data_IF_379693138997
#
_entry.id   IF_379693138997
#
_cell.length_a   1.000
_cell.length_b   1.000
_cell.length_c   1.000
_cell.angle_alpha   90.00
_cell.angle_beta   90.00
_cell.angle_gamma   90.00
#
_symmetry.space_group_name_H-M   'P 1'
#
loop_
_entity.id
_entity.type
_entity.pdbx_description
1 polymer ?
#
# COMPACT_ATOMS: atom_id res chain seq x y z
N UNK A 1 76.87 34.65 32.67
CA UNK A 1 75.88 35.49 32.10
C UNK A 1 74.81 35.28 31.24
N UNK A 2 73.46 35.38 31.07
CA UNK A 2 72.62 35.64 29.88
C UNK A 2 72.13 34.20 29.97
N UNK A 3 70.74 34.35 30.43
CA UNK A 3 69.66 33.51 30.29
C UNK A 3 68.54 33.54 28.93
N UNK A 4 68.21 32.69 28.26
CA UNK A 4 66.87 32.73 27.51
C UNK A 4 66.47 31.32 27.68
N UNK A 5 65.75 31.11 28.24
CA UNK A 5 63.79 31.26 28.12
C UNK A 5 62.96 30.30 27.37
N UNK A 6 62.74 29.31 28.42
CA UNK A 6 61.69 28.55 27.46
C UNK A 6 60.48 29.13 26.56
N UNK A 7 60.24 28.56 25.30
CA UNK A 7 58.82 28.56 25.21
C UNK A 7 58.67 26.85 24.40
N UNK A 8 57.58 26.29 24.99
CA UNK A 8 57.57 25.05 24.41
C UNK A 8 56.16 25.51 24.58
N UNK A 9 55.77 25.28 22.98
CA UNK A 9 54.77 25.01 21.57
C UNK A 9 54.06 24.48 22.19
N UNK A 10 52.77 23.73 22.25
CA UNK A 10 51.72 23.60 22.68
C UNK A 10 50.85 24.00 21.56
N UNK A 11 51.12 22.22 20.30
CA UNK A 11 50.51 22.49 19.10
C UNK A 11 49.25 22.24 19.33
N UNK A 12 47.78 22.42 19.67
CA UNK A 12 46.20 21.73 19.96
C UNK A 12 45.80 21.77 18.67
N UNK A 13 45.82 20.47 18.30
CA UNK A 13 44.75 19.65 17.39
C UNK A 13 43.68 20.15 17.45
N UNK A 14 43.22 20.84 17.16
CA UNK A 14 41.57 21.51 16.87
C UNK A 14 41.09 20.05 16.16
N UNK A 15 40.53 19.20 15.88
CA UNK A 15 39.69 18.45 14.99
C UNK A 15 38.61 19.03 14.39
N UNK A 16 38.30 19.43 13.33
CA UNK A 16 36.94 20.21 12.65
C UNK A 16 35.69 19.11 12.70
N UNK A 17 34.88 19.09 13.68
CA UNK A 17 33.85 19.22 13.84
C UNK A 17 32.67 19.39 12.74
N UNK A 18 33.29 18.59 11.92
CA UNK A 18 32.50 18.95 10.07
C UNK A 18 31.21 18.29 10.52
N UNK A 19 30.21 19.62 10.64
CA UNK A 19 28.70 19.35 10.57
C UNK A 19 28.23 19.16 8.87
N UNK A 20 28.13 18.03 8.03
CA UNK A 20 27.75 17.75 7.18
C UNK A 20 26.20 18.62 7.01
N UNK A 21 26.77 19.47 5.93
CA UNK A 21 25.31 20.42 6.00
C UNK A 21 24.71 19.43 4.07
N UNK A 22 23.63 18.98 4.21
CA UNK A 22 23.37 18.54 2.74
C UNK A 22 22.96 19.49 2.12
N UNK A 23 23.34 19.35 1.35
CA UNK A 23 23.72 20.10 0.13
C UNK A 23 22.21 20.56 -0.71
N UNK A 24 21.53 21.75 -0.39
CA UNK A 24 20.30 22.06 -0.69
C UNK A 24 20.50 22.57 -2.20
N UNK A 25 20.13 22.10 -3.49
CA UNK A 25 20.61 22.18 -5.00
C UNK A 25 19.66 23.44 -5.35
N UNK A 26 20.73 24.80 -5.17
CA UNK A 26 20.03 25.96 -6.37
C UNK A 26 19.41 26.56 -5.58
N UNK A 27 19.82 28.35 -5.75
CA UNK A 27 19.26 29.14 -5.34
C UNK A 27 17.33 28.97 -6.19
N UNK A 28 16.62 28.35 -5.23
CA UNK A 28 15.00 28.53 -5.35
C UNK A 28 14.69 29.79 -5.01
N UNK A 29 14.50 30.89 -6.21
CA UNK A 29 14.04 32.45 -6.36
C UNK A 29 12.14 31.84 -5.99
N UNK A 30 12.01 31.50 -5.18
CA UNK A 30 10.75 30.92 -5.02
C UNK A 30 9.98 31.39 -3.79
N UNK A 31 8.51 31.67 -3.40
CA UNK A 31 7.92 31.67 -1.97
C UNK A 31 8.42 30.69 -1.36
N UNK A 32 9.30 30.76 0.02
CA UNK A 32 9.62 29.46 1.11
C UNK A 32 8.20 28.92 1.81
N UNK A 33 7.65 28.63 0.76
CA UNK A 33 6.24 28.38 1.47
C UNK A 33 6.65 26.59 1.90
N UNK A 34 5.92 26.38 3.72
CA UNK A 34 5.73 24.92 4.17
C UNK A 34 7.60 24.84 5.40
N UNK A 35 7.48 23.31 5.21
CA UNK A 35 9.12 22.93 5.63
C UNK A 35 9.25 21.46 4.94
N UNK A 36 10.19 21.13 4.61
CA UNK A 36 10.42 20.00 4.10
C UNK A 36 10.17 18.96 5.26
N UNK A 37 9.40 18.00 4.88
CA UNK A 37 9.52 16.48 5.48
C UNK A 37 10.87 16.34 5.90
N UNK A 38 10.86 15.57 6.73
CA UNK A 38 12.15 14.22 6.97
C UNK A 38 12.00 13.06 6.28
N UNK A 39 12.48 12.25 6.65
CA UNK A 39 12.26 11.26 5.70
C UNK A 39 11.34 10.47 6.67
N UNK A 40 11.38 9.91 7.70
CA UNK A 40 10.53 9.48 8.76
C UNK A 40 9.08 9.90 8.51
N UNK A 41 8.77 11.30 8.16
CA UNK A 41 7.21 11.71 8.15
C UNK A 41 7.08 11.40 6.38
N UNK A 42 7.63 11.34 5.50
CA UNK A 42 7.59 10.80 3.83
C UNK A 42 7.24 9.54 4.05
N UNK A 43 7.61 8.82 4.63
CA UNK A 43 7.41 7.12 5.14
C UNK A 43 6.29 6.97 5.48
N UNK A 44 5.93 7.82 6.79
CA UNK A 44 4.95 7.64 7.18
C UNK A 44 3.80 7.81 6.37
N UNK A 45 3.74 8.63 5.46
CA UNK A 45 2.80 9.11 4.17
C UNK A 45 2.83 8.47 3.22
N UNK A 46 4.03 7.78 2.82
CA UNK A 46 3.93 7.21 1.45
C UNK A 46 3.05 5.84 1.85
N UNK A 47 2.10 5.81 1.68
CA UNK A 47 1.47 4.23 1.85
C UNK A 47 0.82 3.71 0.28
N UNK A 48 0.77 4.71 -1.01
CA UNK A 48 0.09 4.27 -2.29
C UNK A 48 0.55 2.88 -2.51
N UNK A 49 -0.52 1.95 -3.37
CA UNK A 49 -0.55 1.16 -3.80
C UNK A 49 -0.32 0.94 -4.92
N UNK A 50 0.44 0.35 -5.87
CA UNK A 50 0.50 0.61 -7.52
C UNK A 50 -0.14 -0.55 -8.00
N UNK A 51 -0.75 -0.45 -8.96
CA UNK A 51 -1.20 -1.88 -9.90
C UNK A 51 0.09 -2.98 -10.00
N UNK A 52 1.13 -2.85 -9.93
CA UNK A 52 2.52 -3.77 -10.46
C UNK A 52 3.17 -3.98 -8.84
N UNK A 53 2.39 -3.60 -7.81
CA UNK A 53 2.61 -3.91 -6.57
C UNK A 53 3.74 -3.11 -5.87
N UNK A 54 4.14 -1.91 -6.58
CA UNK A 54 5.38 -1.18 -5.98
C UNK A 54 3.93 -0.16 -4.57
N UNK A 55 4.92 -0.34 -3.31
CA UNK A 55 4.09 0.10 -1.90
C UNK A 55 3.71 -1.01 -1.10
N UNK A 56 3.58 -2.51 -1.61
CA UNK A 56 2.82 -3.43 -0.54
C UNK A 56 4.07 -3.69 0.18
N UNK A 57 3.52 -3.39 1.34
CA UNK A 57 4.00 -4.29 2.60
C UNK A 57 4.39 -5.40 2.27
N UNK A 58 5.70 -6.18 2.49
CA UNK A 58 5.77 -7.70 2.89
C UNK A 58 5.03 -8.49 4.20
N UNK A 59 4.30 -9.55 3.77
CA UNK A 59 3.17 -10.26 3.75
C UNK A 59 2.99 -11.20 3.30
N UNK A 60 2.10 -12.29 3.97
CA UNK A 60 1.26 -12.63 3.33
C UNK A 60 -0.08 -13.48 3.95
N UNK A 61 -1.11 -14.10 3.74
CA UNK A 61 -2.34 -14.71 3.52
C UNK A 61 -2.88 -15.59 2.59
N UNK A 62 -3.63 -16.40 3.55
CA UNK A 62 -4.26 -17.57 2.36
C UNK A 62 -6.03 -17.08 2.87
N UNK A 63 -6.57 -17.72 1.68
CA UNK A 63 -7.96 -17.69 1.44
C UNK A 63 -9.23 -18.30 2.69
N UNK A 64 -8.59 -19.35 3.41
CA UNK A 64 -8.88 -19.86 4.76
C UNK A 64 -9.07 -18.92 5.86
N UNK A 65 -7.40 -18.78 6.23
CA UNK A 65 -7.37 -17.21 7.13
C UNK A 65 -8.29 -15.95 6.94
N UNK A 66 -8.15 -15.47 5.26
CA UNK A 66 -9.30 -14.28 4.97
C UNK A 66 -10.91 -14.94 5.18
N UNK A 67 -11.35 -15.89 5.33
CA UNK A 67 -12.43 -16.50 5.61
C UNK A 67 -13.01 -16.04 7.23
N UNK A 68 -11.56 -16.60 7.90
CA UNK A 68 -12.01 -16.36 9.60
C UNK A 68 -12.13 -15.10 10.07
N UNK A 69 -10.99 -13.90 9.13
CA UNK A 69 -11.04 -12.48 9.41
C UNK A 69 -12.23 -12.09 8.68
N UNK A 70 -12.94 -12.56 7.84
CA UNK A 70 -13.99 -11.84 7.12
C UNK A 70 -15.08 -12.20 7.86
N UNK A 71 -15.36 -13.20 8.70
CA UNK A 71 -16.74 -13.75 8.87
C UNK A 71 -16.40 -12.61 10.36
N UNK A 72 -15.05 -12.60 11.02
CA UNK A 72 -15.31 -11.54 12.39
C UNK A 72 -14.93 -9.82 12.01
N UNK A 73 -14.64 -9.35 11.19
CA UNK A 73 -14.11 -8.10 11.11
C UNK A 73 -15.38 -7.42 9.59
N UNK A 74 -15.65 -8.14 8.64
CA UNK A 74 -16.37 -7.59 7.58
C UNK A 74 -18.01 -8.29 7.64
N UNK A 75 -18.35 -9.14 7.60
CA UNK A 75 -19.31 -9.96 7.37
C UNK A 75 -21.02 -9.05 8.11
N UNK A 76 -20.94 -8.54 8.86
CA UNK A 76 -21.46 -7.76 9.73
C UNK A 76 -22.38 -6.58 8.92
N UNK A 77 -21.38 -6.22 7.49
CA UNK A 77 -21.77 -5.16 7.04
C UNK A 77 -22.37 -5.79 5.52
N UNK A 78 -21.04 -6.26 4.88
CA UNK A 78 -20.86 -7.22 3.77
C UNK A 78 -22.05 -8.40 3.30
N UNK A 79 -22.52 -8.96 4.46
CA UNK A 79 -22.87 -10.42 4.24
C UNK A 79 -22.25 -11.54 4.79
N UNK A 80 -22.59 -12.93 5.23
CA UNK A 80 -21.90 -13.73 5.36
C UNK A 80 -21.16 -14.09 4.84
N UNK A 81 -21.56 -14.00 3.34
CA UNK A 81 -20.89 -14.73 1.73
C UNK A 81 -20.34 -13.71 0.81
N UNK A 82 -20.43 -12.42 1.31
CA UNK A 82 -20.16 -11.17 1.02
C UNK A 82 -21.57 -11.27 0.02
N UNK A 83 -22.55 -11.57 0.14
CA UNK A 83 -23.62 -11.35 -0.38
C UNK A 83 -24.50 -9.55 -0.45
N UNK A 84 -23.52 -8.82 0.27
CA UNK A 84 -24.32 -7.14 0.81
C UNK A 84 -25.21 -7.61 2.21
N UNK A 85 -25.27 -6.54 2.30
CA UNK A 85 -26.34 -6.41 3.70
C UNK A 85 -26.55 -4.66 3.81
N UNK A 86 -26.21 -4.49 5.00
CA UNK A 86 -26.12 -2.62 5.11
C UNK A 86 -25.01 -2.17 4.44
N UNK A 87 -24.25 -2.22 3.55
CA UNK A 87 -22.94 -2.42 2.60
C UNK A 87 -23.03 -3.48 1.60
N UNK A 88 -22.56 -2.72 0.33
CA UNK A 88 -22.28 -3.15 -0.96
C UNK A 88 -22.04 -4.74 -0.80
N UNK A 89 -22.48 -5.47 -1.77
CA UNK A 89 -22.17 -6.85 -2.02
C UNK A 89 -20.64 -6.90 -2.63
N UNK A 90 -19.93 -8.07 -2.18
CA UNK A 90 -18.64 -8.13 -2.74
C UNK A 90 -17.84 -9.39 -3.69
N UNK A 91 -19.02 -10.38 -3.46
CA UNK A 91 -18.94 -11.49 -4.34
C UNK A 91 -19.89 -11.34 -5.21
N UNK A 92 -19.86 -11.77 -6.45
CA UNK A 92 -20.53 -12.13 -7.70
C UNK A 92 -19.41 -13.08 -8.82
N UNK A 93 -20.53 -12.93 -9.88
CA UNK A 93 -19.81 -13.70 -11.10
C UNK A 93 -18.35 -12.73 -11.00
N UNK A 94 -17.28 -13.84 -11.95
CA UNK A 94 -16.16 -12.88 -11.91
C UNK A 94 -16.34 -12.90 -13.90
N UNK A 95 -17.31 -12.48 -14.05
CA UNK A 95 -17.36 -11.97 -15.43
C UNK A 95 -17.68 -10.72 -15.74
N UNK A 96 -16.73 -9.61 -16.63
CA UNK A 96 -17.05 -8.73 -17.03
C UNK A 96 -18.34 -8.38 -17.73
N UNK A 97 -19.29 -6.73 -16.99
CA UNK A 97 -20.74 -6.68 -16.92
C UNK A 97 -20.64 -6.56 -18.17
N UNK A 98 -22.48 -6.90 -18.94
CA UNK A 98 -22.60 -6.40 -20.30
C UNK A 98 -24.13 -5.91 -19.91
N UNK A 99 -24.79 -5.86 -18.86
CA UNK A 99 -26.07 -5.24 -18.99
C UNK A 99 -25.41 -3.65 -18.85
N UNK A 100 -26.80 -2.55 -18.91
CA UNK A 100 -26.52 -1.21 -18.76
C UNK A 100 -26.55 -0.57 -17.41
N UNK A 101 -27.25 -1.44 -16.41
CA UNK A 101 -27.18 -1.34 -15.04
C UNK A 101 -26.63 -2.80 -14.54
N UNK A 102 -24.96 -3.01 -14.37
CA UNK A 102 -24.60 -4.41 -13.63
C UNK A 102 -24.60 -4.30 -12.36
N UNK A 103 -24.34 -5.36 -11.51
CA UNK A 103 -23.28 -5.30 -10.25
C UNK A 103 -22.58 -5.38 -10.77
N UNK A 104 -21.44 -4.58 -9.96
CA UNK A 104 -20.53 -4.03 -9.81
C UNK A 104 -19.10 -4.47 -8.95
N UNK A 105 -19.04 -5.77 -8.57
CA UNK A 105 -18.70 -6.91 -7.31
C UNK A 105 -17.19 -6.71 -8.09
N UNK A 106 -16.35 -7.37 -6.72
CA UNK A 106 -14.78 -7.42 -6.71
C UNK A 106 -14.53 -8.18 -8.24
N UNK A 107 -14.78 -9.41 -8.68
CA UNK A 107 -14.81 -10.17 -9.47
C UNK A 107 -15.05 -10.05 -10.93
N UNK A 108 -16.09 -9.34 -10.51
CA UNK A 108 -17.36 -8.78 -12.21
C UNK A 108 -16.26 -7.14 -12.34
N UNK A 109 -15.94 -6.44 -11.59
CA UNK A 109 -15.40 -4.84 -12.16
C UNK A 109 -14.27 -4.83 -12.00
N UNK A 110 -13.76 -5.02 -10.62
CA UNK A 110 -12.46 -4.24 -10.74
C UNK A 110 -11.09 -5.22 -11.55
N UNK A 111 -10.52 -4.18 -11.88
CA UNK A 111 -9.47 -4.47 -12.61
C UNK A 111 -8.28 -5.01 -12.31
N UNK A 112 -7.66 -4.38 -10.63
CA UNK A 112 -6.67 -5.15 -10.01
C UNK A 112 -6.68 -5.45 -8.48
N UNK A 113 -5.89 -6.41 -8.26
CA UNK A 113 -6.02 -6.95 -7.22
C UNK A 113 -5.54 -6.40 -5.73
N UNK A 114 -4.15 -5.72 -6.24
CA UNK A 114 -4.24 -4.76 -5.85
C UNK A 114 -4.55 -3.59 -4.90
N UNK A 115 -5.61 -2.93 -6.00
CA UNK A 115 -6.50 -2.01 -5.48
C UNK A 115 -7.47 -2.39 -4.43
N UNK A 116 -7.70 -3.87 -4.53
CA UNK A 116 -8.84 -4.50 -3.42
C UNK A 116 -8.04 -4.31 -2.08
N UNK A 117 -6.44 -4.83 -1.81
CA UNK A 117 -5.51 -5.07 -0.72
C UNK A 117 -5.36 -3.43 -0.58
N UNK A 118 -5.08 -2.68 -1.38
CA UNK A 118 -5.07 -0.87 -0.99
C UNK A 118 -6.12 -0.35 0.09
N UNK A 119 -7.54 -0.65 -0.74
CA UNK A 119 -8.23 0.04 -0.17
C UNK A 119 -8.78 -0.74 1.08
N UNK A 120 -8.48 -2.25 1.26
CA UNK A 120 -9.08 -2.33 2.68
C UNK A 120 -8.05 -2.58 3.73
N UNK A 121 -6.35 -2.28 3.59
CA UNK A 121 -5.85 -1.80 4.31
C UNK A 121 -5.82 -0.34 4.53
N UNK A 122 -6.31 0.73 4.13
CA UNK A 122 -6.44 2.27 4.32
C UNK A 122 -7.88 2.43 4.84
N UNK A 123 -8.78 2.14 4.80
CA UNK A 123 -10.55 1.87 5.03
C UNK A 123 -11.51 1.27 5.44
N UNK A 124 -10.65 -0.40 5.77
CA UNK A 124 -11.70 -1.09 6.07
C UNK A 124 -11.01 -2.01 7.72
N UNK A 125 -11.57 -2.21 8.92
CA UNK A 125 -13.06 -1.87 8.55
C UNK A 125 -13.21 -0.48 8.84
N UNK A 126 -14.62 0.02 8.55
CA UNK A 126 -15.16 1.39 8.39
C UNK A 126 -14.65 2.38 10.08
N UNK A 127 -14.93 1.61 11.19
CA UNK A 127 -14.68 1.49 11.93
C UNK A 127 -13.47 1.89 13.13
N UNK A 128 -12.51 1.34 12.10
CA UNK A 128 -11.20 1.25 12.42
C UNK A 128 -10.38 1.52 11.39
N UNK A 129 -10.50 2.30 10.58
CA UNK A 129 -9.43 1.91 9.38
C UNK A 129 -7.90 2.31 9.68
N UNK A 130 -7.13 1.37 9.02
CA UNK A 130 -5.93 1.19 9.06
C UNK A 130 -5.53 -0.02 10.33
N UNK A 131 -6.48 -0.63 11.06
CA UNK A 131 -6.37 -1.52 12.02
C UNK A 131 -6.10 -2.65 11.87
N UNK A 132 -5.75 -2.88 10.17
CA UNK A 132 -5.32 -4.04 10.20
C UNK A 132 -3.79 -4.61 9.70
N UNK A 133 -3.22 -5.66 9.98
CA UNK A 133 -1.81 -5.69 9.62
C UNK A 133 -1.62 -6.24 7.99
N UNK A 134 -0.25 -6.11 7.93
CA UNK A 134 -0.03 -6.55 6.20
C UNK A 134 -0.83 -8.28 5.82
N UNK A 135 -0.32 -9.15 6.93
CA UNK A 135 -0.94 -10.39 6.26
C UNK A 135 -2.42 -10.42 7.06
N UNK A 136 -3.05 -9.54 8.09
CA UNK A 136 -4.78 -9.96 8.08
C UNK A 136 -4.99 -9.41 6.65
N UNK A 137 -4.51 -8.40 6.02
CA UNK A 137 -4.98 -7.88 4.84
C UNK A 137 -4.75 -8.71 3.22
N UNK A 138 -3.57 -9.22 3.19
CA UNK A 138 -3.56 -10.50 2.34
C UNK A 138 -4.57 -11.56 2.21
N UNK A 139 -4.57 -11.70 3.98
CA UNK A 139 -5.64 -12.87 3.59
C UNK A 139 -7.29 -12.45 3.54
N UNK A 140 -7.62 -11.81 3.98
CA UNK A 140 -8.70 -11.47 3.49
C UNK A 140 -9.20 -10.63 2.46
N UNK A 141 -8.06 -10.12 1.70
CA UNK A 141 -7.70 -10.44 -0.41
C UNK A 141 -7.47 -11.73 -0.73
N UNK A 142 -7.12 -12.20 -0.31
CA UNK A 142 -7.13 -13.79 -1.05
C UNK A 142 -7.96 -14.39 -0.72
N UNK A 143 -9.16 -14.24 0.53
CA UNK A 143 -10.27 -14.77 0.87
C UNK A 143 -11.52 -14.28 -0.45
N UNK A 144 -11.53 -12.73 -0.50
CA UNK A 144 -12.49 -12.25 -1.63
C UNK A 144 -11.94 -12.71 -2.89
N UNK A 145 -11.05 -12.64 -3.82
CA UNK A 145 -10.58 -13.34 -4.74
C UNK A 145 -10.86 -14.82 -4.88
N UNK A 146 -10.88 -15.25 -4.09
CA UNK A 146 -11.22 -17.02 -4.06
C UNK A 146 -12.22 -16.99 -3.88
N UNK A 147 -13.51 -16.22 -3.25
CA UNK A 147 -14.72 -16.79 -3.25
C UNK A 147 -15.58 -16.14 -4.69
N UNK A 148 -14.73 -15.17 -5.32
CA UNK A 148 -14.92 -14.57 -6.68
C UNK A 148 -14.59 -15.66 -7.66
N UNK A 149 -13.99 -16.82 -7.37
CA UNK A 149 -13.29 -17.61 -8.61
C UNK A 149 -12.19 -16.80 -9.36
N UNK A 150 -11.71 -15.89 -8.45
CA UNK A 150 -10.36 -15.44 -9.17
C UNK A 150 -8.90 -15.95 -8.85
N UNK A 151 -8.88 -16.35 -8.07
CA UNK A 151 -7.77 -17.57 -7.61
C UNK A 151 -8.31 -19.13 -6.98
N UNK A 152 -7.16 -19.84 -6.80
CA UNK A 152 -7.38 -21.02 -6.19
C UNK A 152 -7.58 -20.55 -4.20
N UNK A 153 -8.43 -21.80 -3.59
CA UNK A 153 -8.43 -21.73 -2.51
C UNK A 153 -6.81 -21.83 -1.81
N UNK A 154 -5.48 -22.56 -2.33
CA UNK A 154 -4.65 -22.70 -1.40
C UNK A 154 -3.71 -21.81 -2.09
N UNK A 155 -4.10 -20.83 -2.80
CA UNK A 155 -2.93 -19.79 -3.31
C UNK A 155 -2.52 -19.03 -2.64
N UNK A 156 -1.11 -18.69 -1.67
CA UNK A 156 -0.54 -17.46 -0.94
C UNK A 156 -0.97 -16.36 -1.79
N UNK A 157 -1.56 -15.38 -1.22
CA UNK A 157 -1.24 -13.85 -1.40
C UNK A 157 -0.44 -13.18 -0.57
N UNK A 158 0.59 -12.60 -1.25
CA UNK A 158 1.63 -11.54 -0.88
C UNK A 158 2.04 -10.74 -1.95
N UNK A 159 3.26 -10.04 -1.38
CA UNK A 159 3.66 -8.35 -1.80
C UNK A 159 4.29 -9.45 -3.32
N UNK A 160 4.52 -9.93 -3.57
CA UNK A 160 5.24 -11.03 -5.27
C UNK A 160 4.01 -11.43 -5.36
N UNK A 161 3.39 -12.63 -5.24
CA UNK A 161 2.04 -12.69 -5.90
C UNK A 161 0.66 -12.15 -6.44
N UNK A 162 0.49 -11.29 -5.57
CA UNK A 162 -1.00 -10.13 -5.69
C UNK A 162 -0.85 -9.46 -6.64
N UNK A 163 0.38 -9.25 -7.25
CA UNK A 163 0.47 -8.16 -8.61
C UNK A 163 0.28 -8.89 -9.70
N UNK A 164 -0.03 -10.06 -9.68
CA UNK A 164 0.41 -11.82 -11.05
C UNK A 164 -1.03 -11.73 -10.75
N UNK A 165 -1.49 -11.14 -10.16
CA UNK A 165 -3.53 -11.58 -10.11
C UNK A 165 -4.16 -11.15 -11.05
N UNK A 166 -4.27 -11.75 -12.72
CA UNK A 166 -5.46 -11.47 -13.67
C UNK A 166 -6.56 -11.51 -13.28
N UNK A 167 -7.61 -9.83 -12.90
CA UNK A 167 -8.30 -10.16 -12.50
C UNK A 167 -9.60 -9.51 -14.14
N UNK A 168 -10.72 -10.73 -14.20
CA UNK A 168 -12.00 -10.97 -15.03
C UNK A 168 -11.93 -9.93 -15.89
N UNK A 169 -11.76 -8.41 -15.18
CA UNK A 169 -12.04 -7.08 -15.88
C UNK A 169 -10.78 -6.54 -15.95
N UNK A 170 -9.62 -7.05 -16.29
CA UNK A 170 -8.09 -6.56 -16.40
C UNK A 170 -8.76 -5.22 -17.48
N UNK A 171 -9.24 -5.66 -18.56
CA UNK A 171 -9.35 -5.12 -19.72
C UNK A 171 -10.32 -4.23 -20.26
N UNK A 172 -11.89 -4.14 -19.42
CA UNK A 172 -12.55 -3.79 -19.39
C UNK A 172 -12.83 -1.94 -19.03
N UNK A 173 -11.92 -1.63 -19.19
CA UNK A 173 -11.49 0.15 -18.83
C UNK A 173 -10.89 0.66 -20.25
N UNK A 174 -11.15 1.83 -20.30
CA UNK A 174 -10.58 2.90 -21.46
C UNK A 174 -9.57 3.81 -20.82
N UNK A 175 -8.76 3.84 -20.92
CA UNK A 175 -7.31 4.82 -20.39
C UNK A 175 -7.00 6.07 -21.29
N UNK A 176 -7.67 7.20 -20.79
CA UNK A 176 -8.07 8.36 -21.63
C UNK A 176 -6.71 9.12 -21.27
N UNK A 177 -5.81 9.07 -20.22
CA UNK A 177 -4.30 9.94 -19.89
C UNK A 177 -3.57 8.71 -19.86
N UNK A 178 -3.33 8.30 -19.77
CA UNK A 178 -2.08 7.23 -19.11
C UNK A 178 -1.71 5.66 -20.12
N UNK A 179 -0.77 5.52 -20.83
CA UNK A 179 -0.48 4.23 -21.54
C UNK A 179 -1.08 2.98 -20.60
N UNK A 180 -1.59 2.12 -20.58
CA UNK A 180 -1.84 1.01 -19.96
C UNK A 180 -0.80 0.55 -19.13
N UNK A 181 -0.46 -0.02 -17.96
CA UNK A 181 0.17 -0.95 -17.15
C UNK A 181 0.49 -1.87 -18.06
N UNK A 182 1.44 -2.69 -18.08
CA UNK A 182 1.40 -4.04 -19.13
C UNK A 182 0.88 -5.14 -17.66
#
# INVERSE_FOLDING_TARGET
MSTLRHIAVVIALVAPFGVARAADGGNVVAPRLGKPMTAAEVTAWNRTIFPDGRGLPPGHGTAEEGRILYAEKCARCHGAHGEGATAEDLIGAPTPPTREDPNKTIGAYWPFATTIFDFISRSMPPAAPGSLSADETYAITAYLLAANNVISQDDDMNDKTLPKVEMPNRNGFIWIDVKKPK
#
